data_IF_639798383939
#
_entry.id   IF_639798383939
#
_cell.length_a   1.000
_cell.length_b   1.000
_cell.length_c   1.000
_cell.angle_alpha   90.00
_cell.angle_beta   90.00
_cell.angle_gamma   90.00
#
_symmetry.space_group_name_H-M   'P 1'
#
loop_
_entity.id
_entity.type
_entity.pdbx_description
1 polymer ?
#
# COMPACT_ATOMS: atom_id res chain seq x y z
N UNK A 1 15.43 23.81 4.55
CA UNK A 1 15.31 23.23 5.61
C UNK A 1 15.61 22.23 5.19
N UNK A 2 16.55 21.53 5.69
CA UNK A 2 16.87 19.94 5.19
C UNK A 2 16.66 19.33 6.86
N UNK A 3 15.64 18.31 6.10
CA UNK A 3 15.10 16.87 7.36
C UNK A 3 13.91 17.12 7.87
N UNK A 4 13.62 15.61 8.18
CA UNK A 4 12.24 15.61 7.98
C UNK A 4 12.12 15.52 9.70
N UNK A 5 10.54 16.31 10.34
CA UNK A 5 10.79 17.17 11.60
C UNK A 5 9.79 16.01 12.22
N UNK A 6 10.57 15.39 13.56
CA UNK A 6 9.44 14.86 14.62
C UNK A 6 7.60 15.71 14.08
N UNK A 7 6.68 14.55 14.35
CA UNK A 7 5.63 14.64 14.80
C UNK A 7 5.36 14.77 16.13
N UNK A 8 4.64 15.62 16.77
CA UNK A 8 4.20 14.89 18.11
C UNK A 8 2.04 15.94 18.65
N UNK A 9 2.03 15.46 19.45
CA UNK A 9 0.65 15.73 20.12
C UNK A 9 -0.31 15.39 19.12
N UNK A 10 -1.48 15.97 18.96
CA UNK A 10 -2.78 15.63 18.14
C UNK A 10 -2.09 14.96 16.94
N UNK A 11 -1.35 15.47 16.23
CA UNK A 11 -0.68 14.95 14.87
C UNK A 11 -0.34 13.68 14.62
N UNK A 12 0.94 13.12 15.84
CA UNK A 12 0.96 11.70 15.76
C UNK A 12 -0.03 10.83 16.44
N UNK A 13 -0.60 11.36 16.95
CA UNK A 13 -2.28 10.66 17.57
C UNK A 13 -3.38 10.35 17.04
N UNK A 14 -3.56 11.39 15.81
CA UNK A 14 -4.01 10.85 14.44
C UNK A 14 -3.52 9.69 13.46
N UNK A 15 -2.00 10.18 13.31
CA UNK A 15 -1.28 8.97 12.80
C UNK A 15 -1.06 7.86 12.93
N UNK A 16 -1.51 7.55 14.58
CA UNK A 16 -1.37 6.18 15.56
C UNK A 16 -2.98 6.16 14.88
N UNK A 17 -4.03 6.73 15.57
CA UNK A 17 -5.42 5.84 15.48
C UNK A 17 -5.72 5.48 13.94
N UNK A 18 -5.17 6.51 12.78
CA UNK A 18 -5.33 5.51 11.44
C UNK A 18 -4.39 4.58 10.72
N UNK A 19 -3.41 4.44 11.43
CA UNK A 19 -3.14 3.25 11.39
C UNK A 19 -3.47 1.72 11.94
N UNK A 20 -3.85 2.35 13.25
CA UNK A 20 -4.69 1.67 14.48
C UNK A 20 -5.55 0.20 13.98
N UNK A 21 -5.86 0.68 12.83
CA UNK A 21 -7.01 -0.30 11.87
C UNK A 21 -6.87 0.00 10.49
N UNK A 22 -6.69 -0.63 9.95
CA UNK A 22 -6.66 -0.40 8.16
C UNK A 22 -7.59 -2.21 7.76
N UNK A 23 -8.27 -1.83 6.87
CA UNK A 23 -9.39 -2.99 5.82
C UNK A 23 -8.11 -2.95 5.03
N UNK A 24 -7.38 -3.79 4.82
CA UNK A 24 -6.56 -4.08 3.97
C UNK A 24 -7.50 -5.15 2.62
N UNK A 25 -7.91 -4.48 1.54
CA UNK A 25 -8.74 -4.76 0.49
C UNK A 25 -8.09 -5.36 -1.18
N UNK A 26 -7.97 -6.93 -0.84
CA UNK A 26 -7.66 -7.72 -2.09
C UNK A 26 -9.06 -8.30 -3.21
N UNK A 27 -8.03 -8.63 -4.14
CA UNK A 27 -8.87 -10.02 -4.91
C UNK A 27 -7.99 -10.93 -5.03
N UNK A 28 -8.48 -12.38 -4.26
CA UNK A 28 -8.36 -13.35 -4.50
C UNK A 28 -8.73 -13.85 -5.65
N UNK A 29 -7.79 -14.62 -6.75
CA UNK A 29 -7.94 -14.96 -8.36
C UNK A 29 -6.99 -16.10 -8.70
N UNK A 30 -7.90 -16.86 -8.91
CA UNK A 30 -7.15 -18.27 -9.35
C UNK A 30 -7.71 -18.91 -10.54
N UNK A 31 -7.10 -18.82 -11.52
CA UNK A 31 -7.28 -19.17 -12.69
C UNK A 31 -7.62 -20.41 -13.27
N UNK A 32 -8.63 -21.13 -13.80
CA UNK A 32 -8.66 -22.16 -14.46
C UNK A 32 -7.56 -23.38 -15.01
N UNK A 33 -7.47 -24.44 -14.80
CA UNK A 33 -6.58 -25.11 -15.11
C UNK A 33 -6.84 -25.76 -16.93
N UNK A 34 -6.02 -25.00 -17.84
CA UNK A 34 -5.67 -25.30 -19.57
C UNK A 34 -6.93 -24.78 -19.56
N UNK A 35 -7.92 -23.37 -19.25
CA UNK A 35 -9.02 -22.56 -19.52
C UNK A 35 -8.77 -21.14 -19.72
N UNK A 36 -9.61 -20.49 -20.32
CA UNK A 36 -10.00 -19.19 -20.11
C UNK A 36 -10.66 -18.74 -18.86
N UNK A 37 -10.27 -17.71 -17.88
CA UNK A 37 -11.47 -17.22 -16.76
C UNK A 37 -10.72 -18.08 -15.44
N UNK A 38 -11.39 -17.66 -14.48
CA UNK A 38 -11.20 -18.00 -13.32
C UNK A 38 -11.98 -18.93 -12.39
N UNK A 39 -11.31 -20.30 -11.64
CA UNK A 39 -11.97 -20.62 -10.89
C UNK A 39 -12.23 -20.19 -9.56
N UNK A 40 -11.71 -19.33 -9.18
CA UNK A 40 -11.77 -19.08 -7.93
C UNK A 40 -11.80 -17.32 -8.32
N UNK A 41 -12.74 -16.28 -8.10
CA UNK A 41 -12.61 -14.88 -8.56
C UNK A 41 -13.49 -14.26 -7.05
N UNK A 42 -12.79 -13.40 -5.94
CA UNK A 42 -13.56 -13.05 -4.61
C UNK A 42 -12.71 -11.92 -4.37
N UNK A 43 -13.65 -10.72 -3.78
CA UNK A 43 -13.10 -9.83 -3.23
C UNK A 43 -12.50 -9.94 -1.57
N UNK A 44 -11.38 -10.12 -0.85
CA UNK A 44 -10.88 -10.35 0.49
C UNK A 44 -10.54 -9.17 1.06
N UNK A 45 -11.17 -8.94 1.89
CA UNK A 45 -10.39 -8.22 3.45
C UNK A 45 -9.60 -8.95 4.39
N UNK A 46 -8.27 -8.48 4.74
CA UNK A 46 -7.59 -8.51 5.72
C UNK A 46 -7.48 -7.30 6.41
N UNK A 47 -8.42 -7.52 7.81
CA UNK A 47 -7.97 -6.36 8.99
C UNK A 47 -6.63 -6.42 9.10
N UNK A 48 -5.67 -5.59 9.67
CA UNK A 48 -4.52 -5.26 10.05
C UNK A 48 -4.10 -4.11 10.76
N UNK A 49 -3.14 -4.13 11.35
CA UNK A 49 -3.09 -2.03 12.14
C UNK A 49 -1.56 -2.66 12.07
N UNK A 50 -0.75 -1.37 12.30
CA UNK A 50 0.06 -0.58 13.29
C UNK A 50 0.50 -0.11 14.40
N UNK A 51 1.38 -0.27 15.20
CA UNK A 51 1.62 0.74 16.47
C UNK A 51 2.61 1.59 16.01
N UNK A 52 2.41 2.68 15.82
CA UNK A 52 3.17 3.76 15.36
C UNK A 52 3.62 4.36 16.65
N UNK A 53 5.19 3.98 17.17
CA UNK A 53 5.93 4.92 18.04
C UNK A 53 5.93 6.33 17.51
N UNK A 54 6.86 6.50 16.59
CA UNK A 54 7.45 7.87 16.43
C UNK A 54 7.04 8.06 14.80
N UNK A 55 7.04 9.48 14.39
CA UNK A 55 7.04 9.70 13.14
C UNK A 55 7.50 10.89 12.57
N UNK A 56 7.78 11.18 11.59
CA UNK A 56 8.67 12.71 10.77
C UNK A 56 7.54 13.33 9.83
N UNK A 57 7.57 14.30 10.14
CA UNK A 57 7.15 14.87 8.23
C UNK A 57 8.12 15.83 8.04
N UNK A 58 8.06 15.25 6.46
CA UNK A 58 8.92 16.02 5.86
C UNK A 58 8.39 16.60 4.03
N UNK A 59 9.58 16.26 2.74
CA UNK A 59 9.62 16.45 1.55
C UNK A 59 9.38 14.85 1.03
N UNK A 60 9.33 14.24 0.47
CA UNK A 60 9.26 13.23 -0.70
C UNK A 60 8.85 13.25 -2.04
N UNK A 61 9.76 12.59 -2.71
CA UNK A 61 9.21 12.42 -4.20
C UNK A 61 9.03 10.94 -5.17
N UNK A 62 8.21 10.87 -5.24
CA UNK A 62 8.29 9.42 -6.48
C UNK A 62 8.66 9.86 -7.61
N UNK A 63 9.37 8.59 -8.11
CA UNK A 63 9.85 8.95 -9.62
C UNK A 63 9.90 7.82 -10.29
N UNK A 64 8.39 6.99 -11.19
CA UNK A 64 8.49 6.24 -12.09
C UNK A 64 9.26 5.63 -13.26
N UNK A 65 10.02 4.74 -12.86
CA UNK A 65 10.99 4.38 -14.17
C UNK A 65 10.63 3.80 -15.16
N UNK A 66 10.03 3.52 -16.28
CA UNK A 66 9.07 2.90 -17.53
C UNK A 66 10.11 2.11 -17.86
N UNK A 67 9.45 0.65 -17.98
CA UNK A 67 10.37 -0.42 -18.29
C UNK A 67 9.72 -1.21 -19.63
N UNK A 68 10.67 -1.40 -20.55
CA UNK A 68 9.66 -1.90 -21.49
C UNK A 68 10.24 -4.32 -21.00
N UNK A 69 9.03 -4.93 -22.54
CA UNK A 69 8.80 -6.20 -21.99
C UNK A 69 10.44 -6.88 -21.68
N UNK A 70 11.05 -6.09 -22.25
CA UNK A 70 12.69 -7.08 -22.40
C UNK A 70 13.60 -6.92 -21.11
N UNK A 71 12.86 -5.37 -20.31
CA UNK A 71 13.81 -5.74 -19.16
C UNK A 71 12.82 -6.37 -18.04
N UNK A 72 11.65 -5.91 -18.30
CA UNK A 72 11.30 -6.87 -16.87
C UNK A 72 9.83 -7.56 -17.53
N UNK A 73 9.73 -9.02 -18.62
CA UNK A 73 8.49 -9.72 -19.11
C UNK A 73 7.13 -9.76 -18.27
N UNK A 74 7.41 -9.95 -16.88
CA UNK A 74 6.48 -10.09 -16.13
C UNK A 74 5.42 -9.50 -15.79
N UNK A 75 6.31 -7.51 -15.32
CA UNK A 75 5.44 -6.79 -14.63
C UNK A 75 6.05 -5.38 -15.35
N UNK A 76 6.43 -5.09 -16.79
CA UNK A 76 6.80 -4.07 -17.52
C UNK A 76 5.04 -3.21 -17.62
N UNK A 77 4.27 -4.11 -18.02
CA UNK A 77 3.01 -3.39 -17.81
C UNK A 77 2.54 -2.83 -16.60
N UNK A 78 2.49 -3.40 -15.71
CA UNK A 78 1.78 -3.15 -14.60
C UNK A 78 2.93 -1.44 -14.00
N UNK A 79 3.78 -1.81 -14.38
CA UNK A 79 4.97 -0.69 -14.02
C UNK A 79 4.51 1.02 -14.80
N UNK A 80 4.30 0.37 -16.56
CA UNK A 80 3.92 1.49 -17.43
C UNK A 80 2.54 1.81 -16.72
N UNK A 81 1.72 1.15 -16.59
CA UNK A 81 0.41 1.85 -15.98
C UNK A 81 0.23 2.44 -14.98
N UNK A 82 1.56 2.35 -13.65
CA UNK A 82 1.62 3.50 -13.04
C UNK A 82 2.12 4.51 -13.36
N UNK A 83 3.00 4.38 -14.12
CA UNK A 83 4.45 5.79 -14.57
C UNK A 83 3.37 6.14 -16.04
N UNK A 84 2.12 6.15 -15.83
CA UNK A 84 0.75 6.79 -16.82
C UNK A 84 -0.07 7.12 -15.76
N UNK A 85 -0.58 7.14 -14.67
CA UNK A 85 -1.00 7.97 -13.88
C UNK A 85 -0.36 9.48 -13.74
N UNK A 86 -1.16 10.82 -13.43
CA UNK A 86 -0.65 11.39 -13.66
C UNK A 86 -0.18 12.10 -11.89
N UNK A 87 1.40 12.47 -11.93
CA UNK A 87 1.27 12.98 -10.57
C UNK A 87 1.07 14.49 -10.52
N UNK A 88 -0.47 14.76 -9.71
CA UNK A 88 -0.40 16.31 -9.59
C UNK A 88 -0.30 16.90 -8.73
N UNK A 89 0.06 15.88 -7.45
CA UNK A 89 0.63 17.01 -6.53
C UNK A 89 1.43 15.62 -5.16
N UNK A 90 2.21 16.27 -5.03
CA UNK A 90 2.56 15.51 -3.23
C UNK A 90 1.59 15.68 -2.37
N UNK A 91 1.56 14.40 -2.00
CA UNK A 91 0.67 14.11 -0.60
C UNK A 91 1.32 14.45 -0.10
N UNK A 92 1.09 14.81 1.54
CA UNK A 92 1.93 15.21 3.11
C UNK A 92 2.58 13.52 3.23
N UNK A 93 3.94 13.98 3.60
CA UNK A 93 4.88 12.72 3.61
C UNK A 93 4.96 12.84 5.09
N UNK A 94 5.00 11.55 5.50
CA UNK A 94 5.02 11.03 6.71
C UNK A 94 6.09 9.51 6.90
N UNK A 95 7.23 9.84 7.44
CA UNK A 95 7.94 8.43 8.01
C UNK A 95 7.69 8.44 9.19
N UNK A 96 7.27 6.82 9.41
CA UNK A 96 7.01 6.40 10.32
C UNK A 96 7.67 4.99 11.28
N UNK A 97 7.79 5.54 12.22
CA UNK A 97 8.51 3.71 12.51
C UNK A 97 7.41 2.76 13.92
N UNK A 98 7.63 1.70 14.51
CA UNK A 98 6.61 1.31 14.88
C UNK A 98 6.45 -0.13 14.63
N UNK A 99 5.62 -1.35 15.03
CA UNK A 99 5.58 -2.10 14.69
C UNK A 99 4.19 -2.56 14.19
N UNK A 100 3.76 -3.86 13.58
CA UNK A 100 2.67 -3.92 12.60
C UNK A 100 2.37 -5.41 13.68
N UNK A 101 0.88 -5.43 13.68
CA UNK A 101 0.02 -6.24 14.27
C UNK A 101 -0.95 -6.95 13.07
N UNK A 102 0.39 -8.03 13.01
CA UNK A 102 -1.29 -9.27 11.75
C UNK A 102 -1.87 -10.00 12.63
N UNK A 103 -3.41 -10.51 12.04
CA UNK A 103 -4.23 -10.77 12.60
C UNK A 103 -4.48 -12.16 11.48
N UNK A 104 -3.75 -13.00 10.77
CA UNK A 104 -3.92 -13.74 9.81
C UNK A 104 -4.99 -14.71 9.64
N UNK A 105 -5.63 -14.96 11.04
CA UNK A 105 -7.19 -15.45 10.93
C UNK A 105 -8.45 -14.68 10.76
N UNK A 106 -8.10 -13.21 10.70
CA UNK A 106 -9.14 -12.29 10.55
C UNK A 106 -9.27 -12.60 9.06
N UNK A 107 -8.31 -12.52 8.36
CA UNK A 107 -8.36 -12.43 6.77
C UNK A 107 -10.15 -13.07 6.68
N UNK A 108 -10.76 -12.33 5.76
CA UNK A 108 -12.27 -13.25 5.12
C UNK A 108 -12.50 -12.31 3.67
N UNK A 109 -13.52 -13.79 2.95
CA UNK A 109 -14.45 -13.16 2.07
C UNK A 109 -15.37 -11.92 2.03
N UNK A 110 -15.21 -10.79 1.25
CA UNK A 110 -16.34 -9.62 1.16
C UNK A 110 -17.20 -10.35 0.16
N UNK A 111 -18.88 -10.33 0.33
CA UNK A 111 -20.00 -10.99 0.09
C UNK A 111 -21.00 -9.96 -0.28
#
# INVERSE_FOLDING_TARGET
>A
MLGAKPVEGQVLADAQDSAATINALGWRYIPKVGAPGADLSQPILYPQGAEIHSAWAGSGTVKWTRLNWEQNPMQWHIIKALAELPMLEMAPVILSKGMVILRPNNGRVLE
#
